data_IF_413422828240
#
_entry.id   IF_413422828240
#
_cell.length_a   1.000
_cell.length_b   1.000
_cell.length_c   1.000
_cell.angle_alpha   90.00
_cell.angle_beta   90.00
_cell.angle_gamma   90.00
#
_symmetry.space_group_name_H-M   'P 1'
#
loop_
_entity.id
_entity.type
_entity.pdbx_description
1 polymer ?
#
# COMPACT_ATOMS: atom_id res chain seq x y z
N UNK A 1 24.71 -7.89 -10.48
CA UNK A 1 23.61 -9.05 -10.13
C UNK A 1 22.30 -8.26 -10.71
N UNK A 2 21.18 -9.25 -10.94
CA UNK A 2 19.73 -8.75 -10.59
C UNK A 2 19.04 -8.87 -9.70
N UNK A 3 18.30 -8.19 -9.16
CA UNK A 3 18.19 -8.21 -7.98
C UNK A 3 16.93 -10.14 -7.60
N UNK A 4 16.74 -10.15 -8.60
CA UNK A 4 15.79 -11.56 -8.86
C UNK A 4 16.59 -12.44 -8.55
N UNK A 5 17.82 -12.25 -8.95
CA UNK A 5 18.78 -13.69 -8.21
C UNK A 5 19.27 -14.04 -7.18
N UNK A 6 19.32 -12.46 -6.62
CA UNK A 6 19.88 -12.63 -5.39
C UNK A 6 18.66 -12.99 -4.54
N UNK A 7 17.48 -12.66 -4.34
CA UNK A 7 16.38 -13.37 -3.93
C UNK A 7 15.93 -14.76 -4.20
N UNK A 8 16.83 -15.38 -5.49
CA UNK A 8 16.34 -16.00 -6.36
C UNK A 8 14.95 -16.64 -6.65
N UNK A 9 14.23 -15.54 -7.16
CA UNK A 9 12.68 -15.38 -7.23
C UNK A 9 12.82 -15.90 -8.64
N UNK A 10 12.37 -16.89 -9.18
CA UNK A 10 11.84 -17.47 -10.58
C UNK A 10 11.07 -17.62 -10.98
N UNK A 11 9.92 -18.02 -12.51
CA UNK A 11 8.85 -17.53 -12.98
C UNK A 11 7.38 -17.72 -11.83
N UNK A 12 8.10 -19.48 -11.32
CA UNK A 12 6.81 -19.33 -10.80
C UNK A 12 6.63 -19.40 -9.52
N UNK A 13 7.31 -19.14 -8.69
CA UNK A 13 7.54 -18.14 -7.30
C UNK A 13 7.02 -16.95 -7.33
N UNK A 14 7.28 -16.44 -8.65
CA UNK A 14 7.33 -14.70 -8.87
C UNK A 14 5.29 -15.03 -8.71
N UNK A 15 5.07 -15.74 -9.49
CA UNK A 15 3.48 -15.72 -10.26
C UNK A 15 2.74 -16.77 -8.40
N UNK A 16 3.40 -17.11 -7.72
CA UNK A 16 2.85 -17.86 -6.43
C UNK A 16 2.26 -16.72 -5.45
N UNK A 17 3.46 -15.66 -5.20
CA UNK A 17 4.07 -14.40 -4.54
C UNK A 17 3.11 -13.32 -5.06
N UNK A 18 3.03 -12.78 -6.10
CA UNK A 18 2.37 -11.92 -6.71
C UNK A 18 1.00 -11.36 -6.26
N UNK A 19 0.72 -10.50 -5.56
CA UNK A 19 -0.58 -9.63 -5.04
C UNK A 19 -1.17 -9.64 -5.83
N UNK A 20 -0.62 -8.77 -6.86
CA UNK A 20 -2.05 -8.71 -8.21
C UNK A 20 -2.36 -9.97 -8.58
N UNK A 21 -2.29 -10.68 -9.16
CA UNK A 21 -2.76 -12.48 -9.26
C UNK A 21 -3.68 -12.84 -8.13
N UNK A 22 -2.92 -12.56 -6.55
CA UNK A 22 -3.84 -13.09 -5.62
C UNK A 22 -4.19 -11.77 -4.55
N UNK A 23 -5.01 -10.65 -4.96
CA UNK A 23 -5.40 -9.49 -3.92
C UNK A 23 -6.24 -10.12 -2.91
N UNK A 24 -6.27 -9.83 -1.93
CA UNK A 24 -6.94 -10.01 -0.48
C UNK A 24 -8.32 -10.28 -0.96
N UNK A 25 -8.92 -11.15 -0.11
CA UNK A 25 -10.51 -10.97 -0.40
C UNK A 25 -11.07 -9.89 0.15
N UNK A 26 -12.79 -10.14 -0.09
CA UNK A 26 -13.17 -8.53 -0.13
C UNK A 26 -13.92 -8.14 1.23
N UNK A 27 -13.56 -9.60 2.25
CA UNK A 27 -13.69 -8.76 3.37
C UNK A 27 -13.56 -7.73 4.21
N UNK A 28 -12.10 -7.48 3.98
CA UNK A 28 -10.66 -6.61 4.51
C UNK A 28 -10.80 -5.23 4.02
N UNK A 29 -11.16 -4.30 4.76
CA UNK A 29 -10.99 -2.59 4.75
C UNK A 29 -9.37 -2.83 4.17
N UNK A 30 -9.11 -2.28 2.85
CA UNK A 30 -7.79 -2.02 2.55
C UNK A 30 -7.20 -0.54 2.24
N UNK A 31 -6.02 -0.28 3.01
CA UNK A 31 -5.90 1.13 2.72
C UNK A 31 -4.20 0.93 2.43
N UNK A 32 -4.16 1.85 1.04
CA UNK A 32 -3.19 1.55 -0.25
C UNK A 32 -2.34 3.12 -0.26
N UNK A 33 -1.19 2.62 0.67
CA UNK A 33 -0.47 4.35 1.05
C UNK A 33 0.68 4.24 0.11
N UNK A 34 1.33 5.75 -0.50
CA UNK A 34 2.06 5.57 -1.30
C UNK A 34 2.80 7.07 -1.09
N UNK A 35 4.51 7.16 -1.01
CA UNK A 35 4.82 8.63 -0.56
C UNK A 35 4.66 9.57 -1.94
N UNK A 36 4.45 10.57 -1.97
CA UNK A 36 4.91 11.65 -3.34
C UNK A 36 5.96 11.78 -3.42
N UNK A 37 6.76 11.41 -2.82
CA UNK A 37 8.39 11.43 -3.43
C UNK A 37 8.99 10.20 -3.27
N UNK A 38 8.08 9.18 -4.06
CA UNK A 38 8.77 7.52 -4.20
C UNK A 38 8.50 7.99 -5.82
N UNK A 39 9.82 6.96 -6.28
CA UNK A 39 9.75 6.36 -7.82
C UNK A 39 8.77 6.19 -8.47
N UNK A 40 8.49 7.08 -9.51
CA UNK A 40 7.34 6.52 -10.47
C UNK A 40 6.65 5.36 -10.42
N UNK A 41 7.68 4.38 -10.77
CA UNK A 41 6.88 2.97 -10.95
C UNK A 41 6.31 2.25 -9.32
N UNK A 42 6.76 2.81 -8.62
CA UNK A 42 5.94 2.18 -7.11
C UNK A 42 4.61 3.23 -6.83
N UNK A 43 4.95 4.54 -7.41
CA UNK A 43 3.34 4.99 -7.51
C UNK A 43 2.10 4.51 -8.42
N UNK A 44 2.73 3.80 -9.57
CA UNK A 44 1.70 3.17 -10.44
C UNK A 44 1.48 2.21 -9.84
N UNK A 45 2.32 1.32 -9.38
CA UNK A 45 2.73 0.05 -8.71
C UNK A 45 1.20 -0.08 -7.46
N UNK A 46 1.17 0.74 -6.92
CA UNK A 46 0.36 0.93 -5.73
C UNK A 46 -0.96 1.67 -6.08
N UNK A 47 -1.00 2.44 -7.41
CA UNK A 47 -2.20 3.17 -7.88
C UNK A 47 -2.91 1.70 -8.97
N UNK A 48 -2.76 0.72 -9.74
CA UNK A 48 -2.81 -0.11 -10.68
C UNK A 48 -3.33 -1.08 -9.86
N UNK A 49 -2.34 -1.63 -8.09
CA UNK A 49 -2.67 -2.35 -7.07
C UNK A 49 -3.97 -2.40 -6.86
N UNK A 50 -4.68 -0.63 -6.68
CA UNK A 50 -5.78 -0.26 -6.18
C UNK A 50 -7.08 -0.65 -6.82
N UNK A 51 -6.43 -0.12 -8.23
CA UNK A 51 -7.55 -0.55 -9.36
C UNK A 51 -7.57 -2.05 -9.19
N UNK A 52 -7.06 -3.23 -9.19
CA UNK A 52 -7.19 -4.71 -9.11
C UNK A 52 -8.44 -4.93 -7.80
N UNK A 53 -7.80 -4.16 -6.79
CA UNK A 53 -8.59 -4.30 -5.49
C UNK A 53 -9.84 -3.74 -5.89
N UNK A 54 -10.32 -2.71 -5.85
CA UNK A 54 -11.57 -2.34 -6.29
C UNK A 54 -12.37 -3.00 -7.55
N UNK A 55 -11.96 -3.72 -8.31
CA UNK A 55 -12.53 -3.84 -9.89
C UNK A 55 -12.79 -6.01 -8.99
N UNK A 56 -12.20 -6.15 -7.73
CA UNK A 56 -12.50 -7.37 -7.03
C UNK A 56 -13.47 -6.54 -6.17
N UNK A 57 -14.01 -5.99 -5.90
CA UNK A 57 -15.23 -5.54 -4.96
C UNK A 57 -14.66 -5.30 -3.10
N UNK A 58 -13.17 -5.37 -3.16
CA UNK A 58 -12.83 -4.92 -2.10
C UNK A 58 -13.17 -3.18 -1.96
N UNK A 59 -13.61 -3.16 -0.42
CA UNK A 59 -13.48 -1.88 0.33
C UNK A 59 -11.58 -1.21 0.25
N UNK A 60 -11.88 -0.25 -0.63
CA UNK A 60 -10.05 0.11 -0.37
C UNK A 60 -10.04 1.55 -1.02
N UNK A 61 -9.06 2.27 0.04
CA UNK A 61 -8.66 3.76 -0.01
C UNK A 61 -7.17 4.14 -0.51
N UNK A 62 -7.11 4.88 -1.38
CA UNK A 62 -5.51 4.80 -2.12
C UNK A 62 -5.45 6.20 -1.24
N UNK A 63 -4.42 6.40 -0.69
CA UNK A 63 -3.39 8.15 -0.39
C UNK A 63 -1.63 7.80 -1.02
N UNK A 64 -2.13 9.18 -2.01
CA UNK A 64 -0.76 9.54 -1.74
C UNK A 64 -0.48 10.46 -0.85
N UNK A 65 0.60 10.35 -0.14
CA UNK A 65 1.26 11.10 1.16
C UNK A 65 1.92 12.13 0.33
N UNK A 66 1.81 13.67 -0.11
CA UNK A 66 2.34 14.65 -0.15
C UNK A 66 3.77 14.71 0.26
N UNK A 67 4.81 15.14 0.07
CA UNK A 67 6.35 15.29 -0.21
C UNK A 67 7.08 13.77 0.49
N UNK A 68 6.55 13.12 0.97
CA UNK A 68 6.68 11.88 1.60
C UNK A 68 7.50 10.87 0.77
N UNK A 69 8.60 10.41 1.76
CA UNK A 69 9.38 9.28 0.63
C UNK A 69 9.31 8.09 1.93
N UNK A 70 9.33 6.85 1.11
CA UNK A 70 9.74 5.41 1.45
C UNK A 70 9.97 5.15 3.14
N UNK A 71 10.92 5.74 3.84
CA UNK A 71 11.18 6.11 4.99
C UNK A 71 10.38 7.03 5.51
N UNK A 72 10.10 7.92 5.26
CA UNK A 72 9.39 9.31 6.48
C UNK A 72 8.08 8.65 6.19
N UNK A 73 7.39 7.81 5.57
CA UNK A 73 6.04 6.88 5.75
C UNK A 73 6.05 6.75 7.07
N UNK A 74 6.70 5.92 7.56
CA UNK A 74 6.81 5.24 8.91
C UNK A 74 6.88 6.20 10.24
N UNK A 75 7.32 7.25 10.22
CA UNK A 75 7.79 8.34 11.08
C UNK A 75 6.16 8.96 11.04
N UNK A 76 5.53 9.26 9.74
CA UNK A 76 4.35 9.56 9.95
C UNK A 76 3.03 9.17 10.79
N UNK A 77 2.96 7.38 11.18
CA UNK A 77 2.14 6.98 11.82
C UNK A 77 2.64 7.54 13.83
N UNK A 78 4.01 8.21 13.71
CA UNK A 78 3.54 8.74 15.45
C UNK A 78 3.05 10.05 15.32
N UNK A 79 2.61 10.81 13.96
CA UNK A 79 1.89 12.10 13.91
C UNK A 79 0.68 11.45 14.00
N UNK A 80 -0.08 12.32 14.84
CA UNK A 80 -1.66 11.91 15.06
C UNK A 80 -2.32 13.27 14.01
N UNK A 81 -1.71 14.07 13.54
CA UNK A 81 -2.15 15.22 12.68
C UNK A 81 -1.96 14.39 11.17
N UNK A 82 -1.07 13.49 10.88
CA UNK A 82 -1.07 13.08 9.24
C UNK A 82 -2.06 12.45 8.65
N UNK A 83 -2.83 12.49 7.96
CA UNK A 83 -3.70 12.26 7.11
C UNK A 83 -3.05 9.91 7.05
N UNK A 84 -2.42 9.84 7.38
CA UNK A 84 -2.17 8.24 7.33
C UNK A 84 -3.00 7.71 8.38
N UNK A 85 -2.34 8.13 9.53
CA UNK A 85 -2.71 7.89 10.90
C UNK A 85 -3.83 7.92 10.99
N UNK A 86 -4.64 9.14 11.14
CA UNK A 86 -6.08 9.20 10.74
C UNK A 86 -6.81 8.30 9.85
N UNK A 87 -6.57 7.84 9.08
CA UNK A 87 -7.11 6.94 8.05
C UNK A 87 -7.17 5.49 8.78
N UNK A 88 -5.89 4.91 9.32
CA UNK A 88 -5.65 4.02 10.23
C UNK A 88 -6.90 3.60 10.94
N UNK A 89 -7.00 5.10 12.21
CA UNK A 89 -7.53 5.32 13.32
C UNK A 89 -9.35 5.06 12.68
N UNK A 90 -8.95 5.35 11.42
CA UNK A 90 -10.85 5.21 11.27
C UNK A 90 -11.30 3.86 10.49
N UNK A 91 -10.26 3.00 9.79
CA UNK A 91 -10.43 2.07 9.60
C UNK A 91 -10.67 0.71 10.49
N UNK A 92 -10.07 1.05 11.84
CA UNK A 92 -10.50 0.38 13.37
C UNK A 92 -11.49 0.86 13.70
N UNK A 93 -11.70 2.00 13.44
CA UNK A 93 -13.44 2.56 13.77
C UNK A 93 -13.10 3.05 15.40
N UNK A 94 -11.98 3.77 15.28
CA UNK A 94 -11.84 4.62 16.54
C UNK A 94 -10.99 5.83 16.49
N UNK A 95 -11.37 6.70 17.86
CA UNK A 95 -11.64 8.25 17.01
C UNK A 95 -10.46 8.77 16.78
N UNK A 96 -10.03 9.85 16.41
CA UNK A 96 -8.71 10.30 15.91
C UNK A 96 -7.90 10.31 17.20
N UNK A 97 -6.89 9.98 16.82
CA UNK A 97 -5.74 9.90 17.85
C UNK A 97 -5.52 11.56 18.43
N UNK A 98 -5.17 11.55 19.67
CA UNK A 98 -5.18 13.25 20.49
C UNK A 98 -3.71 13.90 20.65
#
# INVERSE_FOLDING_TARGET
MSVNREIRLNPQSARENSPFLHPPLPYAPLIIAVGGSEPRGWKQMSEEFFKVCRKRGLKCEYLEIPAADHYSLASLLADPDSSLTRAIFQQMGLPPPG
#
